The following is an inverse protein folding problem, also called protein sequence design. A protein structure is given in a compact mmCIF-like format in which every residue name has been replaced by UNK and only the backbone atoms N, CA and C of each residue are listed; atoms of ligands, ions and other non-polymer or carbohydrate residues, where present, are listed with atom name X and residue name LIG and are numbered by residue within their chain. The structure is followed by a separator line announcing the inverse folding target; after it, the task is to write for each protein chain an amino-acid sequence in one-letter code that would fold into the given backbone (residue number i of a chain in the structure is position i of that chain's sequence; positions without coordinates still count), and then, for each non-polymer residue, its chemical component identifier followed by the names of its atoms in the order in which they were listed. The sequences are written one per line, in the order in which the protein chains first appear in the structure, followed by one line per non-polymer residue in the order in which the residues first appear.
data_IF_865453839102
#
_entry.id   IF_865453839102
#
_cell.length_a   1.000
_cell.length_b   1.000
_cell.length_c   1.000
_cell.angle_alpha   90.00
_cell.angle_beta   90.00
_cell.angle_gamma   90.00
#
_symmetry.space_group_name_H-M   'P 1'
#
loop_
_entity.id
_entity.type
_entity.pdbx_description
1 polymer ?
#
# COMPACT_ATOMS: atom_id res chain seq x y z
N UNK A 1 -10.39 -22.97 3.34
CA UNK A 1 -10.89 -22.22 2.81
C UNK A 1 -10.96 -22.50 0.99
N UNK A 2 -12.15 -22.49 0.78
CA UNK A 2 -12.31 -23.05 -0.76
C UNK A 2 -11.57 -22.38 -1.91
N UNK A 3 -10.87 -22.77 -2.69
CA UNK A 3 -9.50 -22.69 -3.36
C UNK A 3 -9.87 -21.27 -4.31
N UNK A 4 -10.99 -20.85 -4.69
CA UNK A 4 -11.77 -20.09 -5.60
C UNK A 4 -11.36 -18.76 -4.05
N UNK A 5 -12.05 -18.64 -2.90
CA UNK A 5 -11.67 -17.90 -2.60
C UNK A 5 -10.18 -17.42 -2.19
N UNK A 6 -9.28 -17.69 -1.92
CA UNK A 6 -8.01 -17.66 -1.69
C UNK A 6 -7.51 -17.27 -3.07
N UNK A 7 -7.58 -17.78 -3.88
CA UNK A 7 -7.13 -17.19 -5.57
C UNK A 7 -7.15 -15.66 -5.39
N UNK A 8 -8.69 -14.91 -5.09
CA UNK A 8 -9.57 -13.85 -5.23
C UNK A 8 -8.90 -12.56 -4.13
N UNK A 9 -8.41 -13.19 -3.08
CA UNK A 9 -7.46 -12.93 -2.07
C UNK A 9 -6.03 -12.85 -2.53
N UNK A 10 -5.63 -13.20 -3.07
CA UNK A 10 -4.40 -13.18 -3.47
C UNK A 10 -4.09 -11.78 -4.68
N UNK A 11 -5.22 -12.05 -5.57
CA UNK A 11 -5.44 -11.08 -6.38
C UNK A 11 -5.97 -9.80 -6.16
N UNK A 12 -6.39 -9.44 -5.03
CA UNK A 12 -6.62 -8.59 -3.88
C UNK A 12 -5.42 -7.69 -3.13
N UNK A 13 -4.65 -8.48 -2.65
CA UNK A 13 -3.31 -8.39 -2.02
C UNK A 13 -2.23 -7.62 -2.81
N UNK A 14 -2.10 -8.26 -3.89
CA UNK A 14 -1.51 -8.24 -5.31
C UNK A 14 -1.88 -6.91 -6.14
N UNK A 15 -2.84 -6.64 -5.90
CA UNK A 15 -3.66 -5.29 -6.30
C UNK A 15 -3.44 -4.09 -5.48
N UNK A 16 -3.77 -4.34 -3.50
CA UNK A 16 -3.00 -3.10 -2.87
C UNK A 16 -2.36 -3.27 -2.99
N UNK A 17 -0.53 -4.02 -3.27
CA UNK A 17 0.71 -3.90 -3.28
C UNK A 17 0.94 -2.44 -4.42
N UNK A 18 -0.17 -2.97 -5.72
CA UNK A 18 0.48 -2.16 -6.51
C UNK A 18 -0.31 -0.25 -6.51
N UNK A 19 -1.40 -0.83 -5.73
CA UNK A 19 -1.48 0.80 -5.19
C UNK A 19 -1.15 1.65 -4.48
N UNK A 20 -0.89 0.97 -3.21
CA UNK A 20 0.29 1.70 -2.05
C UNK A 20 1.31 2.47 -2.75
N UNK A 21 1.92 1.39 -3.43
CA UNK A 21 3.31 1.60 -4.14
C UNK A 21 3.04 2.88 -5.20
N UNK A 22 2.30 2.79 -6.04
CA UNK A 22 1.77 4.10 -6.18
C UNK A 22 1.70 5.07 -6.02
N UNK A 23 0.63 5.05 -4.78
CA UNK A 23 0.45 5.90 -3.84
C UNK A 23 1.60 6.90 -3.53
N UNK A 24 2.69 6.05 -3.40
CA UNK A 24 4.15 6.40 -2.72
C UNK A 24 4.46 6.99 -3.65
N UNK A 25 4.81 6.97 -4.84
CA UNK A 25 5.45 7.86 -5.41
C UNK A 25 4.85 9.21 -5.90
N UNK A 26 3.22 8.50 -5.96
CA UNK A 26 2.21 9.68 -6.72
C UNK A 26 2.59 10.94 -5.21
N UNK A 27 2.34 10.24 -4.20
CA UNK A 27 3.10 11.50 -3.02
C UNK A 27 4.18 12.01 -2.67
N UNK A 28 5.48 11.17 -3.18
CA UNK A 28 6.49 11.76 -3.78
C UNK A 28 6.77 12.73 -4.43
N UNK A 29 6.55 12.65 -5.83
CA UNK A 29 6.13 13.77 -6.79
C UNK A 29 5.40 14.75 -5.96
N UNK A 30 4.05 14.64 -5.34
CA UNK A 30 3.79 15.89 -5.19
C UNK A 30 4.48 16.46 -3.83
N UNK A 31 5.54 15.89 -2.87
CA UNK A 31 6.01 16.07 -1.82
C UNK A 31 7.43 16.77 -2.58
N UNK A 32 7.71 16.93 -3.81
CA UNK A 32 8.90 17.07 -5.21
C UNK A 32 8.37 18.78 -5.74
N UNK A 33 6.67 18.91 -6.23
CA UNK A 33 6.41 19.65 -6.59
C UNK A 33 5.51 20.48 -6.30
N UNK A 34 4.85 20.22 -5.25
CA UNK A 34 3.52 21.08 -5.00
C UNK A 34 4.21 21.51 -3.14
N UNK A 35 5.09 21.34 -2.38
CA UNK A 35 5.32 22.14 -1.05
C UNK A 35 5.96 23.09 -1.26
N UNK A 36 5.81 24.19 -0.55
CA UNK A 36 6.84 25.18 -0.31
C UNK A 36 7.77 25.28 0.91
N UNK A 37 8.93 25.41 1.04
CA UNK A 37 9.96 25.17 1.96
C UNK A 37 9.82 24.64 3.14
N UNK A 38 10.04 23.23 3.03
CA UNK A 38 9.47 22.45 4.83
C UNK A 38 8.23 22.35 5.02
N UNK A 39 7.50 22.86 4.48
CA UNK A 39 5.91 22.38 4.92
C UNK A 39 5.24 21.00 4.37
N UNK A 40 4.89 20.12 5.07
CA UNK A 40 4.23 18.72 4.55
C UNK A 40 2.87 18.83 4.16
N UNK A 41 2.52 20.17 3.61
CA UNK A 41 1.20 20.52 3.27
C UNK A 41 1.53 20.76 1.59
N UNK A 42 0.33 19.83 0.94
CA UNK A 42 0.22 21.01 -1.06
C UNK A 42 -0.09 21.96 -0.39
N UNK A 43 0.55 23.00 -1.54
CA UNK A 43 0.05 23.88 -1.88
C UNK A 43 -1.42 24.33 -2.66
N UNK A 44 -1.41 23.35 -3.65
CA UNK A 44 -2.21 22.56 -4.56
C UNK A 44 -3.47 22.46 -3.93
N UNK A 45 -3.39 21.45 -3.00
CA UNK A 45 -4.73 20.88 -2.69
C UNK A 45 -5.21 21.04 -1.04
N UNK A 46 -3.84 21.79 -0.45
CA UNK A 46 -4.17 22.06 1.20
C UNK A 46 -3.71 19.99 1.88
N UNK A 47 -3.54 19.39 1.26
CA UNK A 47 -3.60 17.59 2.09
C UNK A 47 -2.05 17.96 2.70
N UNK A 48 -2.03 17.25 4.17
CA UNK A 48 -0.67 16.80 4.33
C UNK A 48 -0.36 15.59 4.14
N UNK A 49 0.96 15.41 3.15
CA UNK A 49 1.75 14.74 2.18
C UNK A 49 2.22 13.89 3.13
N UNK A 50 2.68 14.27 4.17
CA UNK A 50 3.45 13.47 4.90
C UNK A 50 3.06 12.49 5.61
N UNK A 51 1.41 12.36 6.09
CA UNK A 51 0.81 11.99 6.87
C UNK A 51 0.14 10.84 5.50
N UNK A 52 0.13 11.27 4.15
CA UNK A 52 -0.47 10.16 3.41
C UNK A 52 0.29 9.39 3.26
N UNK A 53 1.94 9.90 3.27
CA UNK A 53 3.04 8.61 2.75
C UNK A 53 3.40 8.02 4.02
N UNK A 54 2.90 8.05 5.01
CA UNK A 54 3.03 7.60 6.59
C UNK A 54 1.61 6.42 6.54
N UNK A 55 0.45 6.65 5.84
CA UNK A 55 -0.62 5.73 5.49
C UNK A 55 -0.27 4.86 4.28
N UNK A 56 0.30 5.29 3.34
CA UNK A 56 1.19 4.54 2.17
C UNK A 56 1.91 3.25 2.65
N UNK A 57 2.71 4.17 3.24
CA UNK A 57 4.02 2.87 3.78
C UNK A 57 3.21 1.84 4.76
N UNK A 58 2.73 2.31 5.64
CA UNK A 58 1.96 1.55 6.30
C UNK A 58 0.98 0.40 5.53
N UNK A 59 0.58 0.73 4.44
CA UNK A 59 -1.11 -0.10 3.83
C UNK A 59 0.17 -0.77 2.84
N UNK A 60 1.29 -0.52 2.60
CA UNK A 60 2.20 -1.32 2.03
C UNK A 60 2.56 -2.40 2.41
N UNK A 61 3.02 -2.29 4.15
CA UNK A 61 3.68 -2.87 4.89
C UNK A 61 2.49 -3.79 4.85
N UNK A 62 1.35 -3.41 5.31
CA UNK A 62 0.31 -4.64 5.42
C UNK A 62 0.25 -5.53 4.43
N UNK A 63 0.18 -5.08 3.21
CA UNK A 63 -0.18 -5.51 1.86
C UNK A 63 0.80 -7.05 1.93
N UNK A 64 2.14 -6.45 2.22
CA UNK A 64 3.21 -7.45 1.70
C UNK A 64 3.06 -8.74 3.16
N UNK A 65 3.01 -8.23 4.27
CA UNK A 65 2.70 -8.76 5.41
C UNK A 65 1.46 -9.85 4.87
N UNK A 66 0.30 -9.73 4.13
CA UNK A 66 -0.93 -10.48 4.28
C UNK A 66 -0.86 -11.52 3.17
N UNK A 67 -0.18 -10.69 2.20
CA UNK A 67 0.95 -11.53 0.67
C UNK A 67 1.41 -12.85 1.56
N UNK A 68 2.50 -12.75 2.47
CA UNK A 68 3.27 -13.77 3.40
C UNK A 68 2.35 -14.77 4.16
N UNK A 69 1.45 -14.08 4.69
CA UNK A 69 0.68 -15.06 5.31
C UNK A 69 -0.14 -16.04 4.19
N UNK A 70 -0.70 -15.33 3.56
CA UNK A 70 -1.34 -16.22 2.44
C UNK A 70 -0.62 -17.53 2.17
N UNK A 71 1.07 -16.75 1.51
CA UNK A 71 1.29 -17.96 1.19
C UNK A 71 1.84 -19.30 2.11
N UNK A 72 2.01 -18.73 2.77
CA UNK A 72 2.27 -19.65 4.51
C UNK A 72 0.92 -20.45 4.98
N UNK A 73 -0.35 -19.80 4.38
CA UNK A 73 -1.14 -20.74 5.06
C UNK A 73 -1.47 -21.90 3.17
N UNK A 74 -0.58 -21.56 2.57
CA UNK A 74 -1.17 -22.12 1.17
C UNK A 74 0.44 -23.19 1.96
N UNK A 75 1.51 -23.42 2.56
CA UNK A 75 2.45 -24.06 2.80
C UNK A 75 2.29 -24.95 3.79
N UNK A 76 1.46 -24.64 4.73
CA UNK A 76 0.56 -25.75 6.07
C UNK A 76 -0.91 -26.52 4.66
N UNK A 77 -0.51 -27.74 4.54
CA UNK A 77 -1.24 -28.46 3.93
C UNK A 77 -2.67 -29.16 4.83
N UNK A 78 -3.84 -28.74 4.66
CA UNK A 78 -4.85 -29.42 5.32
C UNK A 78 -4.99 -31.09 4.96
N UNK A 79 -3.83 -31.32 5.83
CA UNK A 79 -3.53 -32.91 5.61
C UNK A 79 -3.05 -33.11 7.33
#
# INVERSE_FOLDING_TARGET
MPLKIHRVLQTLAALAFLLFGLGIVNTMVSLKYEIEDKACISVVNGRNLCQALRYNWVGLGTAVASIVALAFVKIKPSN
#
